data_IF_952512408181
#
_entry.id   IF_952512408181
#
_cell.length_a   1.000
_cell.length_b   1.000
_cell.length_c   1.000
_cell.angle_alpha   90.00
_cell.angle_beta   90.00
_cell.angle_gamma   90.00
#
_symmetry.space_group_name_H-M   'P 1'
#
loop_
_entity.id
_entity.type
_entity.pdbx_description
1 polymer ?
#
# COMPACT_ATOMS: atom_id res chain seq x y z
N UNK A 1 14.09 13.13 4.00
CA UNK A 1 13.59 11.94 3.71
C UNK A 1 12.27 11.58 3.55
N UNK A 2 12.30 10.34 2.72
CA UNK A 2 10.85 9.88 2.03
C UNK A 2 10.09 9.46 3.22
N UNK A 3 8.52 10.41 3.65
CA UNK A 3 7.90 9.63 4.41
C UNK A 3 7.10 8.54 4.06
N UNK A 4 7.32 7.59 3.29
CA UNK A 4 6.74 6.80 2.57
C UNK A 4 7.54 5.45 2.70
N UNK A 5 7.25 4.69 3.84
CA UNK A 5 8.22 3.44 4.23
C UNK A 5 7.35 2.34 4.80
N UNK A 6 8.07 1.46 5.53
CA UNK A 6 8.07 0.23 6.55
C UNK A 6 8.78 0.87 7.65
N UNK A 7 8.35 1.17 8.42
CA UNK A 7 8.59 1.25 9.87
C UNK A 7 9.29 0.59 10.91
N UNK A 8 8.35 -0.52 10.83
CA UNK A 8 8.69 -1.65 11.44
C UNK A 8 8.25 -3.13 10.63
N UNK A 9 8.90 -4.05 11.08
CA UNK A 9 8.77 -5.32 10.21
C UNK A 9 8.95 -6.84 11.01
N UNK A 10 8.13 -6.37 11.78
CA UNK A 10 7.59 -7.49 12.96
C UNK A 10 9.08 -8.08 13.90
N UNK A 11 9.31 -9.26 13.62
CA UNK A 11 10.54 -10.06 14.14
C UNK A 11 11.36 -10.10 14.04
N UNK A 12 11.89 -8.99 12.47
CA UNK A 12 13.06 -8.74 12.17
C UNK A 12 13.88 -7.33 13.02
N UNK A 13 12.82 -6.58 13.20
CA UNK A 13 12.74 -5.41 14.20
C UNK A 13 12.67 -5.61 15.73
N UNK A 14 12.24 -6.54 15.98
CA UNK A 14 12.06 -7.19 17.70
C UNK A 14 10.91 -7.00 18.43
N UNK A 15 9.45 -6.63 17.35
CA UNK A 15 9.01 -6.30 17.18
C UNK A 15 7.40 -7.79 17.04
N UNK A 16 7.82 -8.70 17.51
CA UNK A 16 7.18 -9.76 17.01
C UNK A 16 5.81 -9.48 16.42
N UNK A 17 5.17 -10.22 15.37
CA UNK A 17 4.00 -9.73 15.17
C UNK A 17 3.00 -8.36 14.78
N UNK A 18 4.12 -7.15 14.52
CA UNK A 18 3.63 -6.03 14.82
C UNK A 18 4.63 -5.70 13.51
N UNK A 19 3.42 -5.23 12.34
CA UNK A 19 3.65 -4.20 11.25
C UNK A 19 3.66 -2.96 11.12
N UNK A 20 4.11 -1.82 11.27
CA UNK A 20 3.93 -0.76 10.81
C UNK A 20 4.30 0.30 9.23
N UNK A 21 3.44 0.31 8.93
CA UNK A 21 3.44 1.08 7.65
C UNK A 21 3.16 2.92 7.43
N UNK A 22 4.38 3.84 7.48
CA UNK A 22 4.49 5.34 7.48
C UNK A 22 3.61 5.58 6.10
N UNK A 23 2.83 6.46 5.63
CA UNK A 23 2.20 7.51 4.87
C UNK A 23 2.06 8.69 4.83
N UNK A 24 3.39 9.65 5.01
CA UNK A 24 3.31 10.90 4.74
C UNK A 24 3.18 11.16 6.67
N UNK A 25 2.11 11.85 6.61
CA UNK A 25 1.58 11.87 8.02
C UNK A 25 0.66 11.22 9.07
N UNK A 26 0.42 10.06 7.94
CA UNK A 26 -0.14 9.34 8.66
C UNK A 26 0.78 8.08 8.80
N UNK A 27 0.15 6.32 9.75
CA UNK A 27 0.46 5.76 10.25
C UNK A 27 -0.82 4.28 10.21
N UNK A 28 -0.15 3.42 9.72
CA UNK A 28 -0.91 2.01 9.17
C UNK A 28 -0.26 1.14 10.07
N UNK A 29 -0.91 0.74 11.77
CA UNK A 29 -0.55 -0.63 12.99
C UNK A 29 -1.23 -1.59 12.55
N UNK A 30 -0.29 -2.76 12.31
CA UNK A 30 -1.16 -3.58 12.61
C UNK A 30 -0.78 -5.07 13.23
N UNK A 31 -1.39 -5.10 14.70
CA UNK A 31 -1.17 -5.83 15.50
C UNK A 31 -1.45 -7.11 15.85
N UNK A 32 -0.67 -8.19 14.87
CA UNK A 32 -1.09 -9.62 14.77
C UNK A 32 -1.06 -10.46 15.70
N UNK A 33 -0.25 -9.70 16.75
CA UNK A 33 -0.20 -10.90 17.91
C UNK A 33 -1.04 -10.14 19.12
N UNK A 34 -0.94 -11.08 20.09
CA UNK A 34 -1.90 -10.60 21.58
C UNK A 34 -1.69 -9.80 22.34
N UNK A 35 -0.44 -9.90 22.35
CA UNK A 35 0.62 -8.63 23.04
C UNK A 35 0.55 -7.28 22.33
N UNK A 36 0.20 -7.23 21.37
CA UNK A 36 0.41 -5.70 20.76
C UNK A 36 -0.72 -5.59 20.35
N UNK A 37 -2.12 -6.32 20.69
CA UNK A 37 -3.17 -5.78 20.99
C UNK A 37 -3.66 -5.34 22.11
N UNK A 38 -3.39 -5.72 22.59
CA UNK A 38 -3.15 -5.47 24.68
C UNK A 38 -2.45 -4.22 24.66
N UNK A 39 -1.62 -3.79 24.03
CA UNK A 39 -0.76 -2.56 24.33
C UNK A 39 -0.23 -1.70 23.11
N UNK A 40 -1.68 -2.39 22.77
CA UNK A 40 -1.82 -0.73 21.51
C UNK A 40 -1.98 0.41 21.05
N UNK A 41 -2.79 0.90 22.40
CA UNK A 41 -2.26 2.77 23.32
C UNK A 41 -0.91 2.80 23.10
N UNK A 42 -0.14 2.47 23.78
CA UNK A 42 1.15 2.11 23.85
C UNK A 42 1.98 2.48 22.61
N UNK A 43 1.57 1.75 21.99
CA UNK A 43 2.00 1.34 20.80
C UNK A 43 2.09 2.97 19.57
N UNK A 44 1.01 3.15 19.57
CA UNK A 44 0.08 4.16 19.18
C UNK A 44 0.55 5.29 19.43
N UNK A 45 0.50 5.64 20.96
CA UNK A 45 1.29 6.71 21.64
C UNK A 45 2.91 6.83 20.72
N UNK A 46 3.55 6.04 21.17
CA UNK A 46 4.74 5.62 20.90
C UNK A 46 5.33 6.00 19.54
N UNK A 47 4.61 5.53 18.36
CA UNK A 47 4.75 5.84 17.30
C UNK A 47 4.46 7.64 16.76
N UNK A 48 3.37 7.91 16.92
CA UNK A 48 3.06 9.37 17.27
C UNK A 48 3.82 10.13 17.68
N UNK A 49 4.84 10.19 18.69
CA UNK A 49 5.81 10.38 19.45
C UNK A 49 6.71 10.82 18.28
N UNK A 50 7.55 9.55 18.15
CA UNK A 50 8.68 9.20 17.31
C UNK A 50 8.51 9.96 15.58
N UNK A 51 7.38 9.42 15.37
CA UNK A 51 6.98 9.90 13.95
C UNK A 51 6.93 10.81 13.63
N UNK A 52 5.76 11.70 14.19
CA UNK A 52 5.19 13.41 14.55
C UNK A 52 4.12 12.57 13.69
N UNK A 53 3.57 11.49 12.95
CA UNK A 53 2.43 11.76 12.18
C UNK A 53 1.02 12.10 13.15
N UNK A 54 0.23 12.52 12.61
CA UNK A 54 -1.04 12.98 13.36
C UNK A 54 -2.30 12.00 13.61
N UNK A 55 -2.27 11.49 12.12
CA UNK A 55 -3.02 10.23 12.03
C UNK A 55 -3.00 8.85 12.53
N UNK A 56 -3.04 7.43 13.17
CA UNK A 56 -3.17 6.37 12.75
C UNK A 56 -3.91 5.59 12.55
N UNK A 57 -3.74 4.59 12.00
CA UNK A 57 -5.22 3.71 11.10
C UNK A 57 -4.37 2.70 11.90
N UNK A 58 -5.44 1.53 12.90
CA UNK A 58 -5.47 -0.12 13.61
C UNK A 58 -5.89 -0.43 12.49
N UNK A 59 -5.01 -1.58 11.24
CA UNK A 59 -5.53 -2.53 10.88
C UNK A 59 -5.20 -4.24 11.60
N UNK A 60 -6.45 -4.28 11.93
CA UNK A 60 -6.69 -5.53 12.53
C UNK A 60 -7.43 -6.62 11.88
N UNK A 61 -6.84 -6.43 10.44
CA UNK A 61 -7.61 -7.54 9.86
C UNK A 61 -6.56 -9.02 9.40
N UNK A 62 -5.38 -9.01 10.02
CA UNK A 62 -4.87 -10.17 9.30
C UNK A 62 -5.56 -11.64 9.92
N UNK A 63 -5.11 -12.59 9.36
CA UNK A 63 -5.65 -13.83 9.49
C UNK A 63 -4.68 -14.24 10.31
N UNK A 64 -3.27 -14.01 11.28
CA UNK A 64 -2.53 -14.31 12.38
C UNK A 64 -3.75 -13.80 13.45
N UNK A 65 -4.02 -13.27 13.35
CA UNK A 65 -5.13 -12.80 14.82
C UNK A 65 -6.16 -13.87 14.94
N UNK A 66 -6.80 -14.51 13.76
CA UNK A 66 -8.12 -15.13 14.70
C UNK A 66 -6.93 -16.99 14.99
N UNK A 67 -6.11 -16.87 15.16
CA UNK A 67 -4.75 -17.94 15.46
C UNK A 67 -4.78 -17.50 16.38
N UNK A 68 -4.53 -16.29 16.88
CA UNK A 68 -4.33 -15.54 18.56
C UNK A 68 -6.09 -15.37 19.28
N UNK A 69 -7.20 -16.01 18.73
CA UNK A 69 -8.33 -15.50 19.31
C UNK A 69 -9.08 -13.91 19.12
N UNK A 70 -8.17 -13.47 18.73
CA UNK A 70 -8.25 -11.67 17.91
C UNK A 70 -9.36 -11.75 17.03
N UNK A 71 -10.27 -10.76 17.85
CA UNK A 71 -11.24 -9.93 16.53
C UNK A 71 -10.88 -9.18 15.41
N UNK A 72 -11.41 -9.37 14.01
CA UNK A 72 -10.95 -8.56 12.75
C UNK A 72 -11.51 -7.05 13.24
N UNK A 73 -10.47 -6.01 12.98
CA UNK A 73 -11.05 -4.87 13.09
C UNK A 73 -10.23 -3.27 12.41
N UNK A 74 -10.67 -2.73 11.54
CA UNK A 74 -9.91 -1.60 11.09
C UNK A 74 -10.53 -0.27 11.27
N UNK A 75 -10.07 0.96 12.30
CA UNK A 75 -10.68 1.57 12.26
C UNK A 75 -9.29 2.99 12.92
N UNK A 76 -9.67 4.29 12.38
CA UNK A 76 -9.14 5.19 12.91
C UNK A 76 -8.95 5.47 14.08
N UNK A 77 -7.71 5.01 14.61
CA UNK A 77 -7.20 5.20 16.20
C UNK A 77 -7.12 6.73 16.66
N UNK A 78 -6.40 7.70 15.82
CA UNK A 78 -5.89 9.04 16.29
C UNK A 78 -6.13 9.68 14.81
N UNK A 79 -6.51 10.45 14.76
CA UNK A 79 -6.69 12.21 13.52
C UNK A 79 -7.54 11.53 12.89
N UNK A 80 -7.79 12.19 11.42
CA UNK A 80 -8.74 11.79 10.14
C UNK A 80 -8.11 10.74 9.73
N UNK A 81 -8.79 10.41 8.79
CA UNK A 81 -8.34 9.46 7.20
C UNK A 81 -9.38 9.66 6.30
N UNK A 82 -9.43 10.54 5.28
CA UNK A 82 -10.37 10.96 4.20
C UNK A 82 -10.61 10.08 3.48
N UNK A 83 -9.79 9.03 2.99
CA UNK A 83 -9.99 8.60 1.91
C UNK A 83 -8.46 7.79 1.24
N UNK A 84 -8.44 7.61 -0.24
CA UNK A 84 -7.30 7.08 -0.44
C UNK A 84 -6.21 8.58 -0.35
N UNK A 85 -5.09 7.68 -0.08
CA UNK A 85 -3.77 8.89 0.25
C UNK A 85 -2.87 8.53 -0.94
N UNK A 86 -2.41 9.76 -1.80
CA UNK A 86 -1.08 9.83 -2.42
C UNK A 86 0.10 9.18 -2.02
N UNK A 87 0.77 8.44 -2.69
CA UNK A 87 2.11 7.90 -2.34
C UNK A 87 2.95 8.35 -3.79
N UNK A 88 3.68 8.95 -3.89
CA UNK A 88 4.89 9.68 -4.41
C UNK A 88 6.10 8.44 -4.46
N UNK A 89 5.95 7.64 -5.73
CA UNK A 89 6.91 6.18 -5.54
C UNK A 89 7.39 6.25 -6.89
N UNK A 90 9.32 6.16 -7.28
CA UNK A 90 9.41 5.37 -8.31
C UNK A 90 9.00 6.44 -10.04
N UNK A 91 8.71 7.41 -9.14
CA UNK A 91 8.83 8.63 -10.38
C UNK A 91 6.68 8.34 -10.60
N UNK A 92 6.59 7.81 -10.10
CA UNK A 92 4.71 7.85 -10.14
C UNK A 92 3.95 8.51 -9.11
N UNK A 93 2.67 8.47 -8.70
CA UNK A 93 1.53 8.71 -7.54
C UNK A 93 1.13 7.24 -7.41
N UNK A 94 1.04 6.78 -6.37
CA UNK A 94 -0.13 5.78 -6.18
C UNK A 94 -1.25 6.08 -5.30
N UNK A 95 -2.06 5.42 -5.57
CA UNK A 95 -3.39 5.93 -4.03
C UNK A 95 -3.20 4.65 -3.03
N UNK A 96 -3.23 5.00 -1.69
CA UNK A 96 -3.27 3.61 -1.16
C UNK A 96 -4.02 4.24 0.00
N UNK A 97 -5.26 3.16 -0.03
CA UNK A 97 -6.47 3.36 1.00
C UNK A 97 -6.18 2.02 2.22
N UNK A 98 -5.89 3.25 3.43
CA UNK A 98 -5.54 2.59 4.62
C UNK A 98 -6.65 1.85 5.66
N UNK A 99 -7.83 2.13 4.84
CA UNK A 99 -8.91 1.71 5.72
C UNK A 99 -9.64 0.22 5.17
N UNK A 100 -9.83 0.54 3.72
CA UNK A 100 -10.51 -0.68 3.01
C UNK A 100 -9.39 -1.49 1.92
N UNK A 101 -8.39 -0.99 1.95
CA UNK A 101 -6.78 -1.84 0.82
C UNK A 101 -6.28 -3.36 1.71
N UNK A 102 -5.88 -3.43 0.51
CA UNK A 102 -4.94 -4.96 1.35
C UNK A 102 -3.51 -4.42 2.17
N UNK A 103 -3.97 -5.18 3.16
CA UNK A 103 -2.45 -5.18 4.42
C UNK A 103 -3.03 -3.72 4.73
N UNK A 104 -1.41 -3.21 4.59
CA UNK A 104 -1.12 -1.36 5.06
C UNK A 104 -2.00 -0.51 3.88
N UNK A 105 -2.17 -0.88 2.67
CA UNK A 105 -2.75 -0.21 1.29
C UNK A 105 -1.93 -0.15 0.33
N UNK A 106 -0.19 -0.37 0.65
CA UNK A 106 0.57 -0.57 -0.53
C UNK A 106 1.94 -1.51 0.46
N UNK A 107 2.27 -2.35 -1.02
CA UNK A 107 3.80 -3.01 -0.73
C UNK A 107 4.82 -2.68 -0.85
N UNK A 108 5.40 -2.14 0.27
CA UNK A 108 6.90 -0.89 -0.23
C UNK A 108 7.62 -1.79 -0.29
N UNK A 109 7.71 -3.03 0.47
CA UNK A 109 8.77 -4.22 0.01
C UNK A 109 9.07 -4.29 -1.71
N UNK A 110 7.96 -4.28 -2.85
CA UNK A 110 8.00 -4.14 -4.02
C UNK A 110 8.65 -3.13 -4.86
N UNK A 111 9.40 -1.98 -4.42
CA UNK A 111 9.50 -0.41 -4.62
C UNK A 111 10.55 -0.69 -5.66
N UNK A 112 11.58 -1.52 -4.98
CA UNK A 112 12.80 -1.81 -6.03
C UNK A 112 12.47 -2.72 -7.33
N UNK A 113 11.98 -3.57 -6.95
CA UNK A 113 11.34 -4.36 -8.02
C UNK A 113 10.46 -3.62 -9.54
N UNK A 114 9.66 -2.45 -8.83
CA UNK A 114 8.67 -1.95 -9.72
C UNK A 114 9.74 -0.90 -10.14
N UNK A 115 10.49 0.21 -9.74
CA UNK A 115 11.86 0.90 -10.19
C UNK A 115 12.78 -0.14 -11.30
N UNK A 116 13.23 -1.34 -10.99
CA UNK A 116 13.80 -1.87 -12.08
C UNK A 116 13.33 -2.45 -13.27
N UNK A 117 12.26 -2.93 -12.93
CA UNK A 117 11.47 -2.82 -14.15
C UNK A 117 10.51 -1.99 -14.80
N UNK A 118 10.71 -0.77 -14.45
CA UNK A 118 10.44 0.36 -14.86
C UNK A 118 11.34 1.17 -16.09
N UNK A 119 12.92 0.87 -15.45
CA UNK A 119 13.97 0.60 -16.26
C UNK A 119 13.85 0.09 -17.66
N UNK A 120 12.89 -1.05 -17.98
CA UNK A 120 13.00 -1.90 -19.13
C UNK A 120 12.05 -1.67 -19.84
N UNK A 121 11.15 -0.65 -19.48
CA UNK A 121 10.01 -0.37 -20.18
C UNK A 121 9.81 1.06 -21.12
N UNK A 122 10.90 1.24 -21.23
CA UNK A 122 11.06 2.55 -22.39
C UNK A 122 11.04 2.34 -23.65
N UNK A 123 9.87 2.95 -23.80
CA UNK A 123 9.05 2.41 -25.48
C UNK A 123 8.12 1.60 -25.37
N UNK A 124 7.97 0.72 -24.47
CA UNK A 124 7.82 -0.67 -24.75
C UNK A 124 6.23 -0.42 -24.25
N UNK A 125 5.26 -2.02 -24.78
CA UNK A 125 3.95 -1.64 -23.91
C UNK A 125 4.02 -2.75 -23.14
N UNK A 126 3.29 -2.44 -21.60
CA UNK A 126 3.30 -3.14 -20.38
C UNK A 126 2.26 -4.39 -20.32
N UNK A 127 2.40 -4.75 -19.72
CA UNK A 127 0.87 -5.97 -19.11
C UNK A 127 1.14 -6.46 -17.82
N UNK A 128 0.59 -5.83 -16.97
CA UNK A 128 1.18 -5.79 -15.30
C UNK A 128 -0.44 -6.71 -14.78
N UNK A 129 -0.06 -8.40 -14.74
CA UNK A 129 -1.07 -9.05 -14.37
C UNK A 129 -0.75 -9.26 -12.94
N UNK A 130 -1.76 -9.30 -11.89
CA UNK A 130 -1.66 -8.81 -10.34
C UNK A 130 -1.27 -7.68 -10.23
N UNK A 131 -1.84 -6.77 -10.69
CA UNK A 131 -1.70 -5.51 -10.73
C UNK A 131 -1.48 -4.68 -9.65
N UNK A 132 -2.71 -5.18 -8.42
CA UNK A 132 -3.15 -4.32 -7.60
C UNK A 132 -3.64 -2.85 -7.53
N UNK A 133 -3.05 -2.06 -7.07
CA UNK A 133 -2.93 -0.46 -7.25
C UNK A 133 -2.09 0.03 -8.76
N UNK A 134 -1.52 -1.01 -9.53
CA UNK A 134 -0.67 -0.68 -10.34
C UNK A 134 0.60 -0.36 -10.49
N UNK A 135 1.25 -1.31 -9.57
CA UNK A 135 2.69 -1.11 -9.11
C UNK A 135 3.64 -0.72 -10.21
N UNK A 136 3.64 -1.93 -10.90
CA UNK A 136 4.63 -1.96 -12.58
C UNK A 136 4.10 -1.04 -13.35
N UNK A 137 2.94 -1.42 -13.39
CA UNK A 137 1.99 -0.66 -14.79
C UNK A 137 2.62 1.52 -14.36
N UNK A 138 2.22 1.65 -13.16
CA UNK A 138 2.50 3.17 -13.02
C UNK A 138 4.32 3.87 -13.28
N UNK A 139 4.90 2.58 -12.29
CA UNK A 139 6.18 3.09 -12.49
C UNK A 139 6.87 3.07 -14.25
N UNK A 140 6.06 2.24 -14.57
CA UNK A 140 6.94 1.85 -15.74
C UNK A 140 6.65 3.32 -17.11
N UNK A 141 5.01 3.50 -16.72
CA UNK A 141 4.41 4.54 -17.63
C UNK A 141 5.33 5.83 -17.19
N UNK A 142 5.64 6.31 -16.00
CA UNK A 142 6.46 7.45 -15.54
C UNK A 142 7.90 7.19 -15.90
N UNK A 143 8.25 6.05 -16.64
CA UNK A 143 9.86 5.98 -16.63
C UNK A 143 9.81 5.65 -18.69
N UNK A 144 8.89 6.19 -19.11
CA UNK A 144 8.42 5.91 -20.90
C UNK A 144 7.85 5.24 -21.78
N UNK A 145 7.17 4.43 -20.87
CA UNK A 145 6.24 3.35 -21.62
C UNK A 145 5.26 3.50 -22.42
N UNK A 146 4.89 3.12 -23.58
CA UNK A 146 3.73 3.45 -24.36
C UNK A 146 2.69 3.54 -24.15
N UNK A 147 2.39 2.12 -23.19
CA UNK A 147 0.85 2.07 -22.82
C UNK A 147 1.07 1.08 -21.64
N UNK A 148 -0.11 0.78 -20.81
CA UNK A 148 0.21 -0.59 -19.85
C UNK A 148 -1.57 -0.92 -19.98
N UNK A 149 -1.50 -1.87 -19.45
CA UNK A 149 -2.70 -3.04 -19.18
C UNK A 149 -2.71 -3.56 -17.74
N UNK A 150 -3.49 -2.74 -16.95
CA UNK A 150 -3.17 -3.55 -15.51
C UNK A 150 -4.22 -4.20 -15.33
N UNK A 151 -3.84 -5.82 -15.02
CA UNK A 151 -5.01 -7.02 -14.35
C UNK A 151 -5.04 -7.30 -12.92
N UNK A 152 -6.04 -7.16 -12.09
CA UNK A 152 -6.17 -7.71 -11.11
C UNK A 152 -8.06 -8.40 -10.90
N UNK A 153 -7.87 -9.10 -10.19
CA UNK A 153 -9.46 -9.69 -9.66
C UNK A 153 -10.18 -8.64 -8.78
N UNK A 154 -9.50 -7.56 -8.22
CA UNK A 154 -10.07 -6.60 -7.35
C UNK A 154 -10.22 -5.55 -7.88
N UNK A 155 -11.66 -5.23 -8.50
CA UNK A 155 -12.09 -3.94 -8.83
C UNK A 155 -11.96 -2.70 -8.10
N UNK A 156 -11.53 -2.70 -6.98
CA UNK A 156 -11.39 -1.89 -6.24
C UNK A 156 -10.22 -1.37 -5.89
N UNK A 157 -8.75 -2.35 -6.29
CA UNK A 157 -7.34 -2.10 -6.64
C UNK A 157 -7.52 -1.32 -8.01
N UNK A 158 -8.14 -1.86 -8.86
CA UNK A 158 -8.05 -1.01 -9.99
C UNK A 158 -8.43 0.21 -9.98
N UNK A 159 -9.80 0.56 -9.85
CA UNK A 159 -9.76 2.05 -9.47
C UNK A 159 -8.83 2.86 -8.64
N UNK A 160 -8.24 2.51 -7.19
CA UNK A 160 -7.06 2.85 -6.97
C UNK A 160 -5.82 2.92 -7.95
N UNK A 161 -5.78 2.51 -9.10
CA UNK A 161 -4.68 2.32 -9.92
C UNK A 161 -4.84 3.47 -10.97
N UNK A 162 -6.28 3.74 -11.43
CA UNK A 162 -6.69 4.64 -12.78
C UNK A 162 -6.77 6.15 -11.62
N UNK A 163 -6.68 5.77 -10.26
CA UNK A 163 -6.83 7.35 -9.70
C UNK A 163 -5.39 7.50 -9.87
N UNK A 164 -4.55 6.85 -9.58
CA UNK A 164 -3.10 6.88 -9.69
C UNK A 164 -2.47 7.24 -10.94
N UNK A 165 -2.95 6.68 -11.70
CA UNK A 165 -2.64 7.27 -13.36
C UNK A 165 -2.66 8.59 -13.67
N UNK A 166 -4.32 8.67 -13.05
CA UNK A 166 -4.11 10.23 -12.96
C UNK A 166 -3.34 11.62 -12.38
N UNK A 167 -3.22 11.02 -11.11
CA UNK A 167 -2.41 11.69 -9.98
C UNK A 167 -1.27 11.64 -10.85
N UNK A 168 -0.80 10.78 -11.84
CA UNK A 168 1.02 10.95 -12.25
C UNK A 168 0.70 11.19 -13.74
N UNK A 169 -0.54 11.79 -14.57
CA UNK A 169 -0.73 12.44 -15.39
C UNK A 169 -0.33 11.19 -16.64
N UNK A 170 -0.47 9.87 -16.73
CA UNK A 170 -0.77 8.88 -17.48
C UNK A 170 -1.99 8.32 -17.94
N UNK A 171 -3.09 8.84 -17.36
CA UNK A 171 -4.40 8.10 -17.45
C UNK A 171 -4.42 7.78 -19.20
N UNK A 172 -4.35 8.39 -20.04
CA UNK A 172 -4.28 8.24 -21.91
C UNK A 172 -3.47 6.99 -22.08
N UNK A 173 -2.31 6.59 -21.14
CA UNK A 173 -1.70 5.65 -21.92
C UNK A 173 -2.18 4.22 -20.84
N UNK A 174 -3.07 4.48 -20.18
CA UNK A 174 -3.30 3.48 -18.86
C UNK A 174 -4.73 2.71 -19.21
N UNK A 175 -4.47 1.58 -19.06
CA UNK A 175 -5.87 0.64 -19.32
C UNK A 175 -6.12 -0.41 -18.10
N UNK A 176 -7.14 -1.10 -17.56
CA UNK A 176 -7.60 -1.46 -16.40
C UNK A 176 -8.27 -2.59 -17.25
N UNK A 177 -8.13 -3.95 -16.55
CA UNK A 177 -9.04 -5.03 -16.69
C UNK A 177 -9.42 -5.89 -15.58
N UNK A 178 -10.83 -5.92 -15.10
CA UNK A 178 -10.76 -7.10 -14.19
C UNK A 178 -11.25 -8.45 -14.81
N UNK A 179 -10.64 -9.45 -14.24
CA UNK A 179 -10.47 -10.58 -14.49
C UNK A 179 -9.41 -11.64 -13.65
N UNK A 180 -10.07 -13.09 -13.72
CA UNK A 180 -8.14 -13.99 -13.64
C UNK A 180 -7.78 -14.09 -14.54
N UNK A 181 -6.46 -13.87 -13.57
CA UNK A 181 -5.26 -13.52 -14.86
C UNK A 181 -4.96 -14.58 -15.88
N UNK A 182 -5.66 -16.05 -15.65
CA UNK A 182 -5.78 -17.16 -16.26
C UNK A 182 -6.89 -17.43 -17.59
N UNK A 183 -8.30 -16.15 -17.35
CA UNK A 183 -9.24 -16.08 -18.16
C UNK A 183 -8.93 -14.80 -19.06
N UNK A 184 -7.91 -13.80 -18.83
CA UNK A 184 -7.81 -12.47 -19.59
C UNK A 184 -7.14 -12.51 -20.86
#
# INVERSE_FOLDING_TARGET
PDPFYRLIHAEADGLPGVVIDRFGDAAVIQPNAAWADVLFDDLAAAVAEVTGVSAIVKNASGRARGLEGLDEETLVERGTVDGPLPVPMNGATYMADLLGGQKTGLFFDQRPNHAFAATLANGARVLDVFSHVGGFSLAALANGATSALAVDGSQPALDLATQGATASSVADRFDTRQGDAFDV
#
